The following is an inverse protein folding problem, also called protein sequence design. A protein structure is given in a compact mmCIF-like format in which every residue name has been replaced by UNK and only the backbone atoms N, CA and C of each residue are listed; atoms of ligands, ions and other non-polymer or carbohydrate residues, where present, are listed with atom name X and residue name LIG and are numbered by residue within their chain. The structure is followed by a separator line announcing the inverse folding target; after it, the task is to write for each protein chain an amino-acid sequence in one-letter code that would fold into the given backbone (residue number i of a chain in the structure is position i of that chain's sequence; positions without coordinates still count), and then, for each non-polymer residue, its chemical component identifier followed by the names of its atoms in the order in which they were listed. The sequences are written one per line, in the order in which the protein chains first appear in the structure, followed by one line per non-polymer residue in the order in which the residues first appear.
data_IF_863789928881
#
_entry.id   IF_863789928881
#
_cell.length_a   1.000
_cell.length_b   1.000
_cell.length_c   1.000
_cell.angle_alpha   90.00
_cell.angle_beta   90.00
_cell.angle_gamma   90.00
#
_symmetry.space_group_name_H-M   'P 1'
#
loop_
_entity.id
_entity.type
_entity.pdbx_description
1 polymer ?
#
# COMPACT_ATOMS: atom_id res chain seq x y z
N UNK A 1 -21.94 14.52 -23.74
CA UNK A 1 -20.27 15.22 -24.05
C UNK A 1 -19.89 15.79 -22.46
N UNK A 2 -19.66 15.37 -21.97
CA UNK A 2 -19.52 15.58 -20.66
C UNK A 2 -17.23 15.68 -20.53
N UNK A 3 -17.04 17.26 -20.33
CA UNK A 3 -16.00 17.55 -20.39
C UNK A 3 -14.87 17.57 -18.79
N UNK A 4 -14.22 16.18 -18.98
CA UNK A 4 -13.23 16.02 -18.11
C UNK A 4 -12.04 17.13 -18.42
N UNK A 5 -12.51 18.03 -16.65
CA UNK A 5 -11.23 19.11 -16.32
C UNK A 5 -10.26 18.49 -16.00
N UNK A 6 -9.18 19.32 -16.27
CA UNK A 6 -8.16 18.36 -15.84
C UNK A 6 -7.82 19.20 -14.50
N UNK A 7 -6.73 18.03 -13.02
CA UNK A 7 -6.42 18.67 -12.16
C UNK A 7 -6.35 19.89 -12.06
N UNK A 8 -5.05 20.17 -12.77
CA UNK A 8 -4.56 21.86 -13.07
C UNK A 8 -5.86 23.06 -13.15
N UNK A 9 -6.97 22.51 -13.22
CA UNK A 9 -7.90 23.83 -13.79
C UNK A 9 -9.00 23.72 -12.25
N UNK A 10 -8.70 22.30 -11.63
CA UNK A 10 -9.21 22.48 -10.12
C UNK A 10 -8.66 23.34 -9.17
N UNK A 11 -7.55 23.04 -9.29
CA UNK A 11 -6.37 24.09 -8.28
C UNK A 11 -6.46 25.26 -8.98
N UNK A 12 -6.24 26.07 -10.14
CA UNK A 12 -6.26 27.30 -10.15
C UNK A 12 -7.72 27.88 -9.77
N UNK A 13 -8.84 27.22 -10.02
CA UNK A 13 -10.26 27.69 -9.20
C UNK A 13 -9.91 28.08 -8.12
N UNK A 14 -10.10 26.66 -7.17
CA UNK A 14 -9.46 26.53 -5.54
C UNK A 14 -8.58 27.81 -5.31
N UNK A 15 -7.43 28.22 -6.13
CA UNK A 15 -6.42 29.41 -5.47
C UNK A 15 -6.97 30.30 -6.00
N UNK A 16 -8.00 30.57 -7.12
CA UNK A 16 -8.52 32.21 -7.25
C UNK A 16 -9.85 32.62 -6.64
N UNK A 17 -10.76 31.28 -6.34
CA UNK A 17 -11.76 31.42 -5.05
C UNK A 17 -11.11 31.77 -3.25
N UNK A 18 -9.88 31.22 -3.32
CA UNK A 18 -9.79 31.71 -1.81
C UNK A 18 -8.99 33.20 -1.60
N UNK A 19 -9.18 34.22 -2.82
CA UNK A 19 -8.72 35.70 -2.88
C UNK A 19 -10.32 36.17 -2.64
N UNK A 20 -11.25 35.36 -3.25
CA UNK A 20 -12.49 35.90 -2.97
C UNK A 20 -13.67 36.12 -1.95
N UNK A 21 -12.80 35.42 -0.46
CA UNK A 21 -13.41 35.29 0.06
C UNK A 21 -13.68 36.27 1.22
N UNK A 22 -13.35 37.27 1.11
CA UNK A 22 -13.93 38.80 2.09
C UNK A 22 -15.67 38.95 2.45
N UNK A 23 -16.04 38.42 1.11
CA UNK A 23 -17.66 38.70 1.12
C UNK A 23 -18.51 37.60 0.55
N UNK A 24 -19.33 36.99 0.80
CA UNK A 24 -20.12 35.95 0.17
C UNK A 24 -19.96 33.98 0.40
N UNK A 25 -20.08 33.99 1.56
CA UNK A 25 -20.67 32.55 1.86
C UNK A 25 -21.35 31.85 1.19
N UNK A 26 -21.55 31.66 -0.48
CA UNK A 26 -22.83 30.93 -0.54
C UNK A 26 -22.21 30.47 -2.31
N UNK A 27 -22.12 29.21 -1.98
CA UNK A 27 -21.55 28.25 -3.02
C UNK A 27 -20.87 26.90 -3.08
N UNK A 28 -20.57 26.63 -2.02
CA UNK A 28 -19.27 25.26 -1.81
C UNK A 28 -20.43 23.96 -1.34
N UNK A 29 -21.53 23.48 -1.94
CA UNK A 29 -22.38 22.68 -1.86
C UNK A 29 -22.21 21.37 -2.74
N UNK A 30 -21.27 21.73 -3.87
CA UNK A 30 -21.49 21.13 -5.41
C UNK A 30 -20.39 19.89 -5.43
N UNK A 31 -19.08 19.75 -4.92
CA UNK A 31 -18.53 18.38 -5.17
C UNK A 31 -18.11 18.38 -2.92
N UNK A 32 -19.09 16.98 -3.03
CA UNK A 32 -19.25 16.20 -1.78
C UNK A 32 -17.89 15.51 -1.09
N UNK A 33 -16.77 16.51 -1.04
CA UNK A 33 -15.78 16.28 -0.20
C UNK A 33 -16.07 16.18 0.83
N UNK A 34 -16.06 15.23 2.10
CA UNK A 34 -16.45 15.50 3.27
C UNK A 34 -15.09 16.39 3.79
N UNK A 35 -15.93 17.44 5.22
CA UNK A 35 -14.97 18.40 6.18
C UNK A 35 -13.24 17.64 6.16
N UNK A 36 -14.18 16.47 6.73
CA UNK A 36 -12.31 15.85 7.03
C UNK A 36 -10.89 15.13 6.60
N UNK A 37 -11.69 15.82 5.18
CA UNK A 37 -10.67 14.93 3.71
C UNK A 37 -10.27 16.47 3.33
N UNK A 38 -10.34 17.79 3.40
CA UNK A 38 -10.72 19.01 3.30
C UNK A 38 -9.61 19.29 4.20
N UNK A 39 -9.62 19.35 5.46
CA UNK A 39 -8.68 19.38 6.64
C UNK A 39 -7.25 18.79 6.48
N UNK A 40 -7.71 17.38 6.06
CA UNK A 40 -6.52 16.87 5.98
C UNK A 40 -5.51 17.45 4.80
N UNK A 41 -5.84 17.44 3.85
CA UNK A 41 -5.35 17.91 2.53
C UNK A 41 -4.89 19.50 2.97
N UNK A 42 -5.34 20.39 3.66
CA UNK A 42 -5.15 21.94 3.66
C UNK A 42 -3.73 21.64 4.45
N UNK A 43 -4.11 20.94 6.03
CA UNK A 43 -3.15 20.27 6.98
C UNK A 43 -1.45 19.61 6.13
N UNK A 44 -1.35 19.00 5.05
CA UNK A 44 0.07 18.90 4.55
C UNK A 44 0.34 19.15 3.71
N UNK A 45 -0.43 20.42 3.18
CA UNK A 45 0.17 21.21 1.98
C UNK A 45 0.72 22.53 2.70
N UNK A 46 0.19 23.04 3.73
CA UNK A 46 0.45 24.35 4.27
C UNK A 46 1.93 24.35 5.08
N UNK A 47 2.67 23.51 5.29
CA UNK A 47 4.42 23.64 5.63
C UNK A 47 5.41 24.30 4.25
N UNK A 48 4.34 23.62 2.89
CA UNK A 48 5.32 23.73 1.99
C UNK A 48 5.55 25.55 1.17
N UNK A 49 4.26 26.01 1.67
CA UNK A 49 4.37 27.64 1.28
C UNK A 49 4.92 28.33 1.93
N UNK A 50 5.58 27.90 3.38
CA UNK A 50 6.66 29.17 3.77
C UNK A 50 7.68 29.43 2.95
N UNK A 51 8.37 27.99 2.15
CA UNK A 51 9.59 28.02 1.54
C UNK A 51 9.82 28.21 0.23
N UNK A 52 8.27 29.17 -0.42
CA UNK A 52 8.17 29.57 -1.71
C UNK A 52 9.04 30.62 -1.16
N UNK A 53 9.27 31.36 -2.49
CA UNK A 53 10.18 32.59 -2.34
C UNK A 53 8.90 33.96 -2.35
N UNK A 54 9.21 34.80 -1.30
CA UNK A 54 8.39 35.81 -0.92
C UNK A 54 7.56 36.40 -1.80
N UNK A 55 6.32 36.83 -2.53
CA UNK A 55 5.67 36.66 -3.89
C UNK A 55 6.02 37.94 -4.61
N UNK A 56 6.96 39.16 -4.02
CA UNK A 56 7.78 39.79 -4.49
C UNK A 56 8.74 38.97 -5.21
N UNK A 57 9.72 38.33 -5.14
CA UNK A 57 11.01 37.94 -5.57
C UNK A 57 10.07 36.61 -7.19
N UNK A 58 8.96 36.42 -7.34
CA UNK A 58 8.76 35.89 -8.33
C UNK A 58 8.20 37.16 -9.76
N UNK A 59 7.06 38.35 -8.55
CA UNK A 59 7.31 39.28 -9.20
C UNK A 59 8.21 40.18 -10.30
N UNK A 60 9.46 39.79 -9.62
CA UNK A 60 10.64 40.64 -10.05
C UNK A 60 11.32 39.93 -10.91
N UNK A 61 11.22 38.66 -11.28
CA UNK A 61 11.61 37.47 -12.10
C UNK A 61 10.97 37.39 -13.09
N UNK A 62 9.57 37.66 -13.14
CA UNK A 62 8.18 37.81 -14.37
C UNK A 62 8.34 39.26 -15.00
N UNK A 63 9.12 40.08 -13.86
CA UNK A 63 9.12 41.35 -14.51
C UNK A 63 10.60 41.39 -15.75
N UNK A 64 11.55 40.60 -15.12
CA UNK A 64 12.95 41.01 -16.09
C UNK A 64 12.64 40.08 -17.21
N UNK A 65 11.52 39.16 -17.74
CA UNK A 65 11.26 39.32 -19.26
C UNK A 65 11.79 37.19 -19.39
N UNK A 66 11.76 36.89 -18.26
CA UNK A 66 12.70 36.04 -18.42
C UNK A 66 11.73 34.58 -17.44
N UNK A 67 11.16 33.95 -18.87
CA UNK A 67 10.73 32.18 -18.48
C UNK A 67 9.26 32.81 -18.34
N UNK A 68 8.76 31.97 -18.89
CA UNK A 68 7.02 32.03 -18.90
C UNK A 68 6.78 31.44 -17.31
N UNK A 69 5.58 31.53 -16.83
CA UNK A 69 5.27 31.33 -15.53
C UNK A 69 4.87 29.58 -15.03
N UNK A 70 4.84 28.99 -16.28
CA UNK A 70 4.37 27.52 -16.13
C UNK A 70 6.06 26.94 -16.24
N UNK A 71 7.04 27.05 -17.10
CA UNK A 71 7.94 26.27 -16.87
C UNK A 71 8.62 26.46 -15.91
N UNK A 72 9.09 27.97 -14.64
CA UNK A 72 9.02 27.78 -13.47
C UNK A 72 8.41 26.74 -12.64
N UNK A 73 7.22 27.17 -12.58
CA UNK A 73 6.44 26.10 -11.94
C UNK A 73 6.69 24.56 -12.08
N UNK A 74 7.08 23.90 -13.68
CA UNK A 74 7.13 22.51 -13.79
C UNK A 74 8.50 22.59 -13.37
N UNK A 75 9.33 23.24 -13.32
CA UNK A 75 11.12 22.87 -12.77
C UNK A 75 10.63 22.86 -11.08
N UNK A 76 10.01 23.54 -10.69
CA UNK A 76 10.39 24.25 -9.09
C UNK A 76 8.98 22.61 -8.47
N UNK A 77 7.83 22.07 -9.12
CA UNK A 77 7.59 20.65 -9.06
C UNK A 77 8.34 19.50 -9.36
N UNK A 78 9.16 19.77 -10.50
CA UNK A 78 9.87 18.50 -10.46
C UNK A 78 11.05 18.55 -9.42
N UNK A 79 11.65 19.67 -8.51
CA UNK A 79 13.02 19.56 -8.07
C UNK A 79 12.18 19.22 -6.40
N UNK A 80 11.06 19.76 -6.20
CA UNK A 80 10.18 19.23 -5.23
C UNK A 80 10.03 17.70 -5.14
N UNK A 81 9.57 17.47 -6.27
CA UNK A 81 9.49 16.19 -6.02
C UNK A 81 10.75 14.87 -6.38
N UNK A 82 11.41 15.49 -6.82
CA UNK A 82 13.36 15.06 -6.93
C UNK A 82 13.92 14.87 -5.19
N UNK A 83 13.16 16.02 -4.39
CA UNK A 83 13.31 16.14 -3.08
C UNK A 83 13.28 15.45 -2.04
N UNK A 84 11.45 15.11 -2.18
CA UNK A 84 10.53 14.36 -1.39
C UNK A 84 10.61 13.18 -1.84
N UNK A 85 11.49 12.83 -2.76
CA UNK A 85 12.04 11.02 -3.19
C UNK A 85 13.16 10.96 -3.28
N UNK A 86 13.89 11.50 -2.56
CA UNK A 86 15.50 11.19 -1.97
C UNK A 86 15.23 10.22 -1.22
N UNK A 87 15.51 8.89 -1.98
CA UNK A 87 16.21 7.45 -1.41
C UNK A 87 16.59 7.37 -0.39
N UNK A 88 15.73 7.46 0.80
CA UNK A 88 15.82 7.49 2.58
C UNK A 88 16.22 5.47 2.64
N UNK A 89 17.51 4.92 1.89
CA UNK A 89 17.88 4.00 1.89
C UNK A 89 18.55 4.03 2.85
N UNK A 90 19.37 2.64 3.21
CA UNK A 90 20.68 2.64 4.63
C UNK A 90 21.96 2.97 3.89
N UNK A 91 22.26 3.95 3.98
CA UNK A 91 23.83 4.25 3.82
C UNK A 91 24.85 2.49 3.81
N UNK A 92 25.36 2.41 2.57
CA UNK A 92 26.08 0.93 3.45
C UNK A 92 27.47 1.06 4.00
N UNK A 93 28.07 2.19 4.51
CA UNK A 93 28.85 2.18 5.04
C UNK A 93 28.30 3.33 6.96
N UNK A 94 26.89 3.34 7.05
CA UNK A 94 26.72 3.74 8.10
C UNK A 94 26.68 3.00 9.47
N UNK A 95 25.90 2.71 10.22
CA UNK A 95 25.55 2.23 11.50
C UNK A 95 25.80 0.96 11.17
N UNK A 96 24.58 0.43 10.45
CA UNK A 96 24.48 -1.21 10.17
C UNK A 96 25.50 -1.92 9.53
N UNK A 97 26.75 -0.94 9.34
CA UNK A 97 27.98 -1.77 8.56
C UNK A 97 28.93 -1.43 10.08
N UNK A 98 29.23 -0.59 10.57
CA UNK A 98 29.95 0.20 11.74
C UNK A 98 29.64 -0.90 13.10
N UNK A 99 28.51 -1.59 13.06
CA UNK A 99 27.98 -2.49 14.44
C UNK A 99 28.33 -4.05 14.36
N UNK A 100 28.99 -4.08 12.80
CA UNK A 100 29.29 -5.55 12.02
C UNK A 100 27.99 -6.36 12.26
N UNK A 101 26.51 -5.68 12.14
CA UNK A 101 25.20 -6.51 12.02
C UNK A 101 25.45 -6.92 10.46
N UNK A 102 25.80 -6.39 9.58
CA UNK A 102 25.52 -6.07 8.31
C UNK A 102 26.78 -6.07 7.30
N UNK A 103 27.22 -6.57 6.33
CA UNK A 103 28.18 -6.53 5.69
C UNK A 103 27.70 -5.08 4.41
N UNK A 104 28.33 -4.02 4.20
CA UNK A 104 28.05 -3.06 3.02
C UNK A 104 27.67 -4.00 1.66
N UNK A 105 28.08 -5.26 1.58
CA UNK A 105 27.69 -5.40 0.52
C UNK A 105 26.14 -6.40 0.42
N UNK A 106 26.02 -6.70 1.47
CA UNK A 106 24.50 -6.90 1.72
C UNK A 106 23.53 -5.86 1.90
N UNK A 107 23.61 -4.59 2.11
CA UNK A 107 23.28 -3.40 2.71
C UNK A 107 22.95 -3.00 1.01
N UNK A 108 23.97 -3.12 0.52
CA UNK A 108 23.62 -2.51 -1.34
C UNK A 108 23.01 -3.58 -1.89
N UNK A 109 22.88 -4.95 -1.72
CA UNK A 109 22.25 -5.42 -2.46
C UNK A 109 20.93 -5.79 -2.59
N UNK A 110 20.41 -5.16 -0.71
CA UNK A 110 18.91 -4.52 -0.42
C UNK A 110 18.75 -3.87 -0.84
N UNK A 111 19.31 -2.70 -0.74
CA UNK A 111 19.58 -1.04 -1.32
C UNK A 111 18.28 -1.31 -3.15
N UNK A 112 19.33 -2.39 -3.54
CA UNK A 112 19.12 -2.21 -4.94
C UNK A 112 17.89 -2.93 -4.96
N UNK A 113 17.51 -4.02 -4.74
CA UNK A 113 16.10 -4.50 -4.67
C UNK A 113 15.03 -3.83 -4.49
N UNK A 114 15.27 -3.07 -3.11
CA UNK A 114 14.14 -2.42 -2.79
C UNK A 114 13.63 -1.00 -3.82
N UNK A 115 14.75 -0.39 -4.17
CA UNK A 115 14.80 0.41 -5.15
C UNK A 115 14.17 0.21 -6.45
N UNK A 116 14.28 -1.22 -7.08
CA UNK A 116 13.22 -1.95 -7.88
C UNK A 116 11.82 -2.26 -7.87
N UNK A 117 12.07 -2.88 -6.45
CA UNK A 117 10.51 -2.82 -6.04
C UNK A 117 9.29 -1.34 -5.81
N UNK A 118 10.34 -0.42 -5.64
CA UNK A 118 9.67 0.78 -5.37
C UNK A 118 8.87 1.28 -6.98
N UNK A 119 10.14 1.06 -7.95
CA UNK A 119 9.92 1.24 -8.94
C UNK A 119 8.42 0.58 -9.84
N UNK A 120 8.13 -0.45 -9.17
CA UNK A 120 7.07 -2.00 -9.72
C UNK A 120 5.78 -0.94 -8.56
N UNK A 121 5.91 -0.57 -7.96
CA UNK A 121 4.81 -0.76 -6.80
C UNK A 121 3.47 0.27 -7.99
N UNK A 122 3.72 1.01 -8.70
CA UNK A 122 2.80 2.01 -9.50
C UNK A 122 1.59 1.86 -9.99
N UNK A 123 1.27 0.70 -10.10
CA UNK A 123 -0.12 0.15 -9.95
C UNK A 123 -0.85 -0.98 -9.52
N UNK A 124 -1.91 -0.50 -9.35
CA UNK A 124 -3.52 -1.16 -9.37
C UNK A 124 -3.67 -1.10 -7.39
N UNK A 125 -4.44 -0.37 -6.96
CA UNK A 125 -4.79 -0.88 -5.57
C UNK A 125 -6.19 -2.25 -5.30
N UNK A 126 -5.59 -2.86 -4.53
CA UNK A 126 -6.40 -4.15 -4.14
C UNK A 126 -7.80 -3.73 -3.42
N UNK A 127 -9.02 -4.23 -3.74
CA UNK A 127 -9.92 -4.16 -3.39
C UNK A 127 -10.33 -4.81 -1.70
N UNK A 128 -11.10 -4.31 -1.16
CA UNK A 128 -11.04 -4.95 0.27
C UNK A 128 -11.45 -6.12 0.17
N UNK A 129 -10.59 -7.51 1.26
CA UNK A 129 -10.92 -8.65 1.19
C UNK A 129 -12.09 -8.69 1.82
N UNK A 130 -12.94 -9.73 1.41
CA UNK A 130 -14.05 -10.59 2.39
C UNK A 130 -13.93 -11.16 3.59
N UNK A 131 -13.99 -11.23 4.55
CA UNK A 131 -14.20 -11.98 5.59
C UNK A 131 -15.22 -12.78 5.80
N UNK A 132 -14.94 -14.24 5.86
CA UNK A 132 -16.04 -15.15 6.12
C UNK A 132 -15.87 -15.28 7.85
N UNK A 133 -17.14 -15.76 8.19
CA UNK A 133 -16.66 -16.41 9.29
C UNK A 133 -17.02 -17.59 9.57
N UNK A 134 -16.08 -18.21 10.54
CA UNK A 134 -15.62 -19.87 10.52
C UNK A 134 -16.89 -20.46 10.49
N UNK A 135 -18.10 -20.23 10.57
CA UNK A 135 -19.36 -20.70 10.86
C UNK A 135 -19.87 -20.92 9.04
N UNK A 136 -19.58 -19.92 8.82
CA UNK A 136 -20.23 -19.77 7.34
C UNK A 136 -19.48 -20.75 6.12
N UNK A 137 -17.88 -20.43 6.71
CA UNK A 137 -16.94 -21.33 6.09
C UNK A 137 -17.61 -22.96 5.90
N UNK A 138 -17.95 -23.56 7.22
CA UNK A 138 -18.65 -24.82 7.38
C UNK A 138 -19.24 -24.98 6.87
N UNK A 139 -20.39 -23.97 6.32
CA UNK A 139 -21.79 -24.03 5.89
C UNK A 139 -21.39 -23.90 4.29
N UNK A 140 -20.49 -23.30 3.97
CA UNK A 140 -20.42 -23.40 2.28
C UNK A 140 -19.39 -24.83 2.21
N UNK A 141 -18.55 -25.42 2.94
CA UNK A 141 -17.68 -26.07 2.49
C UNK A 141 -18.84 -27.68 2.75
N UNK A 142 -19.75 -27.55 3.61
CA UNK A 142 -20.70 -29.33 3.16
C UNK A 142 -21.40 -29.03 2.00
N UNK A 143 -22.36 -27.66 1.85
CA UNK A 143 -22.74 -27.47 1.12
C UNK A 143 -22.55 -27.54 -0.57
N UNK A 144 -20.92 -27.55 0.00
CA UNK A 144 -19.59 -27.79 -1.61
C UNK A 144 -19.80 -29.36 -2.14
N UNK A 145 -20.18 -30.29 -0.56
CA UNK A 145 -19.84 -31.77 -0.93
C UNK A 145 -20.89 -32.12 -1.08
N UNK A 146 -22.30 -31.53 -1.21
CA UNK A 146 -23.34 -32.47 -0.89
C UNK A 146 -23.82 -31.71 -2.81
N UNK A 147 -23.39 -30.30 -2.94
CA UNK A 147 -24.34 -29.96 -4.56
C UNK A 147 -23.03 -29.66 -5.67
N UNK A 148 -22.08 -29.36 -5.13
CA UNK A 148 -20.99 -29.15 -5.98
C UNK A 148 -20.57 -27.82 -6.02
N UNK A 149 -19.59 -27.13 -6.38
CA UNK A 149 -19.28 -26.01 -6.36
C UNK A 149 -19.48 -24.85 -7.32
N UNK A 150 -20.00 -25.25 -8.49
CA UNK A 150 -21.08 -24.37 -9.38
C UNK A 150 -21.92 -23.81 -8.48
N UNK A 151 -23.10 -25.09 -8.34
CA UNK A 151 -24.55 -24.82 -7.30
C UNK A 151 -24.20 -23.83 -5.81
N UNK A 152 -22.93 -24.50 -5.23
CA UNK A 152 -22.71 -23.57 -4.09
C UNK A 152 -22.31 -21.91 -4.31
N UNK A 153 -22.04 -22.04 -5.50
CA UNK A 153 -21.26 -20.17 -5.49
C UNK A 153 -22.54 -19.87 -6.08
N UNK A 154 -23.53 -20.26 -6.98
CA UNK A 154 -24.84 -19.56 -7.27
C UNK A 154 -25.58 -19.90 -5.92
N UNK A 155 -25.79 -20.70 -4.80
CA UNK A 155 -26.70 -20.68 -3.98
C UNK A 155 -26.72 -18.98 -2.71
N UNK A 156 -25.23 -19.23 -2.51
CA UNK A 156 -24.63 -18.05 -2.02
C UNK A 156 -24.12 -16.65 -2.12
N UNK A 157 -24.98 -16.40 -3.45
CA UNK A 157 -24.87 -15.44 -4.29
C UNK A 157 -26.48 -14.22 -3.81
N UNK A 158 -27.29 -15.30 -3.30
CA UNK A 158 -28.94 -14.71 -3.14
C UNK A 158 -28.61 -14.52 -1.77
N UNK A 159 -27.93 -15.24 -1.07
CA UNK A 159 -27.08 -15.47 0.81
C UNK A 159 -26.43 -13.89 1.10
N UNK A 160 -25.74 -13.54 0.24
CA UNK A 160 -24.78 -13.02 0.57
C UNK A 160 -24.62 -11.62 -0.41
N UNK A 161 -24.45 -10.25 0.13
CA UNK A 161 -24.39 -9.60 -1.09
C UNK A 161 -23.46 -8.74 -2.07
N UNK A 162 -22.43 -10.05 -2.18
CA UNK A 162 -21.51 -10.36 -3.13
C UNK A 162 -21.39 -11.79 -3.11
N UNK A 163 -21.73 -11.72 -4.94
CA UNK A 163 -20.69 -13.11 -5.46
C UNK A 163 -19.69 -14.07 -4.76
N UNK A 164 -19.20 -15.26 -4.38
CA UNK A 164 -18.72 -16.18 -3.79
C UNK A 164 -17.85 -16.27 -5.18
N UNK A 165 -16.58 -16.07 -5.35
CA UNK A 165 -15.40 -16.71 -5.98
C UNK A 165 -15.36 -18.28 -6.26
N UNK A 166 -15.66 -19.06 -7.06
CA UNK A 166 -15.28 -20.15 -7.29
C UNK A 166 -14.26 -21.20 -6.80
N UNK A 167 -13.16 -20.18 -7.06
CA UNK A 167 -11.82 -20.91 -6.30
C UNK A 167 -11.72 -20.65 -4.41
N UNK A 168 -12.64 -19.72 -4.12
CA UNK A 168 -12.73 -20.04 -2.46
C UNK A 168 -13.37 -20.88 -2.16
N UNK A 169 -14.73 -21.38 -3.05
CA UNK A 169 -15.56 -22.38 -2.62
C UNK A 169 -14.75 -23.93 -2.77
N UNK A 170 -14.13 -23.76 -3.88
CA UNK A 170 -13.43 -25.06 -4.09
C UNK A 170 -11.73 -25.04 -2.82
N UNK A 171 -11.52 -23.86 -2.00
CA UNK A 171 -10.71 -23.90 -1.15
C UNK A 171 -11.35 -24.62 0.33
N UNK A 172 -12.56 -23.56 -0.04
CA UNK A 172 -13.47 -24.02 1.34
C UNK A 172 -13.89 -25.71 1.39
N UNK A 173 -14.09 -26.40 0.46
CA UNK A 173 -14.70 -27.73 0.10
C UNK A 173 -13.21 -28.48 0.59
N UNK A 174 -12.12 -28.37 0.21
CA UNK A 174 -10.80 -29.33 0.36
C UNK A 174 -10.64 -29.11 1.84
N UNK A 175 -10.60 -27.62 2.76
CA UNK A 175 -10.69 -27.59 4.03
C UNK A 175 -11.39 -28.34 4.94
N UNK A 176 -12.98 -28.63 4.35
CA UNK A 176 -14.13 -29.31 4.77
C UNK A 176 -13.89 -30.75 5.12
N UNK A 177 -13.39 -31.13 3.61
CA UNK A 177 -13.39 -32.62 4.25
C UNK A 177 -11.99 -33.26 4.40
N UNK A 178 -11.02 -32.55 4.56
CA UNK A 178 -9.72 -32.58 5.45
C UNK A 178 -10.20 -32.46 7.28
N UNK A 179 -11.02 -31.49 7.51
CA UNK A 179 -11.32 -31.68 8.99
C UNK A 179 -12.22 -32.66 9.18
N UNK A 180 -13.18 -33.73 8.31
CA UNK A 180 -13.76 -34.61 8.14
C UNK A 180 -13.07 -35.71 7.99
N UNK A 181 -11.74 -35.73 7.34
CA UNK A 181 -10.88 -36.93 7.49
C UNK A 181 -10.23 -37.08 8.94
N UNK A 182 -9.34 -35.92 9.77
CA UNK A 182 -9.04 -35.88 10.84
C UNK A 182 -10.04 -35.96 11.95
N UNK A 183 -11.49 -35.75 11.95
CA UNK A 183 -12.27 -35.95 12.68
C UNK A 183 -12.32 -37.95 12.76
N UNK A 184 -12.54 -38.03 11.48
CA UNK A 184 -12.85 -39.87 11.47
C UNK A 184 -11.52 -40.55 11.77
N UNK A 185 -10.56 -40.04 11.82
CA UNK A 185 -9.24 -40.44 12.13
C UNK A 185 -9.45 -40.77 14.15
N UNK A 186 -9.74 -39.60 14.29
CA UNK A 186 -9.69 -39.29 16.04
C UNK A 186 -11.24 -40.23 16.84
N UNK A 187 -11.86 -40.80 15.47
CA UNK A 187 -12.96 -41.09 16.08
C UNK A 187 -14.30 -40.02 17.02
N UNK A 188 -14.55 -39.06 16.33
CA UNK A 188 -15.04 -37.78 17.02
C UNK A 188 -16.22 -37.87 15.74
N UNK A 189 -17.48 -36.89 16.32
CA UNK A 189 -18.46 -36.84 15.38
C UNK A 189 -18.02 -36.03 14.39
N UNK A 190 -19.03 -36.69 13.21
CA UNK A 190 -18.14 -36.09 11.60
C UNK A 190 -19.05 -35.01 11.43
N UNK A 191 -19.78 -33.98 11.99
CA UNK A 191 -20.10 -32.45 12.03
C UNK A 191 -19.32 -31.65 12.85
N UNK A 192 -19.09 -31.13 11.23
CA UNK A 192 -17.88 -29.45 11.15
C UNK A 192 -18.81 -28.63 11.22
N UNK A 193 -19.52 -27.72 12.69
CA UNK A 193 -19.81 -27.05 12.85
C UNK A 193 -18.89 -25.54 12.63
N UNK A 194 -17.97 -25.77 12.27
CA UNK A 194 -16.96 -24.15 12.49
C UNK A 194 -15.53 -24.86 12.03
N UNK A 195 -15.34 -24.28 10.67
CA UNK A 195 -13.84 -24.10 9.78
C UNK A 195 -12.88 -23.35 10.29
N UNK A 196 -12.39 -23.33 10.96
CA UNK A 196 -11.61 -22.03 11.56
C UNK A 196 -10.48 -21.58 10.17
N UNK A 197 -10.20 -20.54 9.70
CA UNK A 197 -9.20 -20.11 8.76
C UNK A 197 -7.72 -20.87 9.23
N UNK A 198 -7.05 -21.48 8.49
CA UNK A 198 -5.93 -21.73 8.38
C UNK A 198 -5.14 -21.01 8.59
N UNK A 199 -3.59 -21.05 9.82
CA UNK A 199 -2.98 -20.31 9.91
C UNK A 199 -1.98 -20.12 8.75
N UNK A 200 -2.43 -18.22 8.32
CA UNK A 200 -1.58 -17.70 7.02
C UNK A 200 -0.08 -17.85 7.35
N UNK A 201 0.61 -18.07 6.60
CA UNK A 201 2.31 -18.05 7.12
C UNK A 201 3.09 -18.95 5.91
N UNK A 202 4.27 -18.35 5.58
CA UNK A 202 5.23 -19.23 5.61
C UNK A 202 6.44 -19.92 6.65
N UNK A 203 6.75 -20.80 6.65
CA UNK A 203 7.85 -21.05 8.13
C UNK A 203 8.67 -19.33 8.05
N UNK A 204 9.37 -19.17 9.13
CA UNK A 204 10.17 -18.41 9.06
C UNK A 204 11.63 -18.77 8.40
N UNK A 205 12.33 -17.61 8.02
CA UNK A 205 13.37 -18.19 7.19
C UNK A 205 14.92 -18.26 8.57
N UNK A 206 14.93 -18.18 9.37
CA UNK A 206 15.81 -18.52 10.45
C UNK A 206 16.29 -17.24 10.90
N UNK A 207 16.13 -17.16 12.58
CA UNK A 207 16.25 -16.48 13.60
C UNK A 207 17.60 -15.32 13.04
N UNK A 208 18.64 -15.58 12.34
CA UNK A 208 20.04 -15.13 12.42
C UNK A 208 19.35 -13.85 11.08
N UNK A 209 18.98 -14.46 9.77
CA UNK A 209 18.25 -13.42 8.39
C UNK A 209 17.40 -12.75 9.12
N UNK A 210 16.01 -13.35 9.77
CA UNK A 210 15.28 -12.87 9.90
C UNK A 210 15.72 -10.90 11.20
N UNK A 211 16.88 -11.85 11.77
CA UNK A 211 16.87 -10.44 12.60
C UNK A 211 17.57 -9.64 12.06
N UNK A 212 18.40 -9.77 10.94
CA UNK A 212 19.55 -8.85 9.80
C UNK A 212 17.95 -7.66 9.09
N UNK A 213 16.94 -8.37 8.70
CA UNK A 213 16.10 -7.99 7.75
C UNK A 213 14.95 -6.98 8.79
N UNK A 214 14.90 -7.43 10.30
CA UNK A 214 14.19 -6.61 10.96
C UNK A 214 15.05 -5.27 11.41
N UNK A 215 16.41 -5.28 11.41
CA UNK A 215 17.76 -4.29 11.58
C UNK A 215 17.43 -3.34 10.55
N UNK A 216 17.68 -3.60 9.47
CA UNK A 216 17.72 -3.23 7.55
C UNK A 216 15.84 -2.11 8.01
N UNK A 217 15.29 -3.16 8.43
CA UNK A 217 13.61 -2.25 8.52
C UNK A 217 13.54 -1.19 9.29
N UNK A 218 14.30 -1.40 10.43
CA UNK A 218 13.94 -0.27 11.83
C UNK A 218 15.19 0.78 11.11
N UNK A 219 16.01 0.30 10.57
CA UNK A 219 17.08 1.72 10.25
C UNK A 219 16.19 2.69 9.07
N UNK A 220 15.79 2.07 8.41
CA UNK A 220 14.89 2.33 7.38
C UNK A 220 13.67 3.35 7.26
N UNK A 221 12.97 2.76 8.60
CA UNK A 221 11.81 3.92 9.26
C UNK A 221 12.56 4.82 10.13
N UNK A 222 13.74 4.79 11.28
CA UNK A 222 14.67 6.23 11.41
C UNK A 222 14.64 7.02 10.54
N UNK A 223 15.44 6.58 9.23
CA UNK A 223 15.51 7.27 7.87
C UNK A 223 14.13 8.00 7.38
N UNK A 224 12.87 7.72 7.97
CA UNK A 224 12.06 8.31 7.14
C UNK A 224 10.86 7.57 6.24
N UNK A 225 12.10 6.23 6.08
CA UNK A 225 11.68 5.55 4.93
C UNK A 225 9.69 5.15 4.88
N UNK A 226 8.98 4.63 3.96
CA UNK A 226 7.74 3.86 4.07
C UNK A 226 8.29 2.74 3.47
N UNK A 227 7.70 1.93 4.72
CA UNK A 227 8.18 0.25 4.60
C UNK A 227 6.80 -0.18 4.76
N UNK A 228 6.94 -0.79 3.45
CA UNK A 228 5.42 -1.56 2.59
C UNK A 228 5.62 -3.21 2.68
N UNK A 229 4.74 -3.91 2.58
CA UNK A 229 5.32 -5.31 1.95
C UNK A 229 6.29 -5.55 0.81
N UNK A 230 6.10 -5.22 -0.02
CA UNK A 230 7.05 -5.33 -1.53
C UNK A 230 8.14 -4.71 -1.14
N UNK A 231 8.70 -3.75 -0.32
CA UNK A 231 9.59 -3.12 0.39
C UNK A 231 10.42 -4.32 1.10
N UNK A 232 9.56 -5.43 2.34
CA UNK A 232 10.35 -5.88 2.86
C UNK A 232 10.22 -7.67 2.68
N UNK A 233 9.84 -7.95 1.05
CA UNK A 233 10.08 -8.77 0.21
C UNK A 233 11.79 -8.54 -0.40
N UNK A 234 11.33 -7.63 -1.06
CA UNK A 234 13.06 -6.70 -1.79
C UNK A 234 14.07 -6.96 -0.99
N UNK A 235 13.73 -6.68 0.33
CA UNK A 235 14.64 -6.47 1.21
C UNK A 235 15.06 -7.88 1.42
N UNK A 236 14.38 -8.75 2.41
CA UNK A 236 14.54 -10.20 2.14
C UNK A 236 15.05 -10.87 1.51
N UNK A 237 14.82 -10.86 0.14
CA UNK A 237 15.50 -11.07 -1.04
C UNK A 237 17.21 -10.60 -1.20
N UNK A 238 17.18 -9.44 -1.35
CA UNK A 238 18.95 -8.87 -1.11
C UNK A 238 19.33 -9.47 0.04
N UNK A 239 19.11 -9.43 0.65
CA UNK A 239 19.77 -10.41 2.06
C UNK A 239 20.14 -11.38 1.81
N UNK A 240 18.73 -11.89 1.76
CA UNK A 240 18.88 -13.61 1.42
C UNK A 240 19.85 -14.27 0.10
N UNK A 241 20.05 -13.55 -0.93
CA UNK A 241 20.73 -13.61 -2.00
C UNK A 241 22.47 -13.41 -1.92
N UNK A 242 22.28 -12.66 -0.97
CA UNK A 242 24.04 -12.18 -0.64
C UNK A 242 24.79 -13.40 0.55
N UNK A 243 23.48 -13.58 1.63
CA UNK A 243 24.20 -14.41 2.67
C UNK A 243 23.92 -16.15 2.30
N UNK A 244 23.26 -16.45 1.40
CA UNK A 244 23.27 -17.91 0.92
C UNK A 244 23.68 -17.56 -0.33
N UNK A 245 25.52 -18.28 -0.33
CA UNK A 245 25.71 -18.38 -1.18
C UNK A 245 25.27 -20.08 -2.48
N UNK A 246 24.14 -20.91 -1.91
CA UNK A 246 24.39 -22.07 -2.14
C UNK A 246 22.77 -21.92 -3.51
N UNK A 247 23.07 -20.80 -4.28
CA UNK A 247 21.89 -20.62 -5.15
C UNK A 247 22.69 -20.64 -6.21
#
# INVERSE_FOLDING_TARGET
MSQDRSQEEIYLWLYCHQKSDRTKGATMTAIGISRKKKAKIAAKTVPYWKKLPHEKECDELVAKGAVDRKLIFEEVQVELQEEATADCLCNPEGVLSISGTMSPAVIESANKSVHEARKAQATKSRGPYRKLTPTLRAKIGKYACDNGIAATARFFIHKQEKPLNKSIVRGLKKAYLCDLGKRKMAREELIVSELKPAKCGRPLLGKSIDNKIQQYLTNLRECGSIVNTAITIADAKGIVFKTDKTQ
#
